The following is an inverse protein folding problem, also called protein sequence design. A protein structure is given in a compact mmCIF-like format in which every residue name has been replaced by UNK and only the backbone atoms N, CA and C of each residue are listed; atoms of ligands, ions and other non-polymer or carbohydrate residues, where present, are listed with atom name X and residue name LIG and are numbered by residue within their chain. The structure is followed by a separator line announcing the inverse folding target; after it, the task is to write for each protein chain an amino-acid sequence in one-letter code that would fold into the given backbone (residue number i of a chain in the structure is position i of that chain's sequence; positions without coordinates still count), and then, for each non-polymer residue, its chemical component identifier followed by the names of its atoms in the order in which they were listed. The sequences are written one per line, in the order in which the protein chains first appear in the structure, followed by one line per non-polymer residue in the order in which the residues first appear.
data_IF_417995671243
#
_entry.id   IF_417995671243
#
_cell.length_a   1.000
_cell.length_b   1.000
_cell.length_c   1.000
_cell.angle_alpha   90.00
_cell.angle_beta   90.00
_cell.angle_gamma   90.00
#
_symmetry.space_group_name_H-M   'P 1'
#
loop_
_entity.id
_entity.type
_entity.pdbx_description
1 polymer ?
#
# COMPACT_ATOMS: atom_id res chain seq x y z
N UNK A 1 20.51 -12.41 19.84
CA UNK A 1 21.45 -11.21 19.00
C UNK A 1 20.01 -9.80 18.70
N UNK A 2 20.65 -8.85 19.73
CA UNK A 2 18.94 -7.84 19.33
C UNK A 2 18.84 -7.58 17.52
N UNK A 3 17.79 -7.58 17.18
CA UNK A 3 17.21 -7.68 15.99
C UNK A 3 17.41 -5.70 16.00
N UNK A 4 18.06 -5.34 14.83
CA UNK A 4 17.90 -4.31 14.50
C UNK A 4 16.86 -3.84 13.83
N UNK A 5 15.91 -2.67 14.65
CA UNK A 5 14.59 -1.73 14.05
C UNK A 5 14.70 -0.87 12.71
N UNK A 6 15.99 -0.22 13.56
CA UNK A 6 16.33 0.82 12.62
C UNK A 6 16.09 1.11 10.81
N UNK A 7 16.92 -0.24 10.24
CA UNK A 7 16.52 0.13 8.77
C UNK A 7 15.10 0.07 8.47
N UNK A 8 14.09 -1.34 8.92
CA UNK A 8 13.04 -1.18 8.68
C UNK A 8 12.33 -0.47 8.76
N UNK A 9 12.29 0.53 9.81
CA UNK A 9 11.61 2.08 10.51
C UNK A 9 12.22 2.76 9.36
N UNK A 10 13.31 3.11 9.14
CA UNK A 10 13.86 3.78 7.76
C UNK A 10 13.39 3.97 6.22
N UNK A 11 13.14 2.50 6.33
CA UNK A 11 12.53 2.34 4.95
C UNK A 11 10.95 2.70 5.14
N UNK A 12 10.23 2.03 6.46
CA UNK A 12 8.42 2.48 6.05
C UNK A 12 8.53 3.97 6.12
N UNK A 13 9.61 4.56 6.90
CA UNK A 13 9.38 6.31 7.17
C UNK A 13 10.00 6.85 5.19
N UNK A 14 10.72 6.34 4.98
CA UNK A 14 11.33 6.88 3.23
C UNK A 14 9.85 6.26 2.40
N UNK A 15 9.14 5.32 2.34
CA UNK A 15 8.46 4.87 1.44
C UNK A 15 6.85 5.68 1.95
N UNK A 16 6.71 5.83 3.27
CA UNK A 16 5.47 6.90 3.26
C UNK A 16 5.72 8.22 2.95
N UNK A 17 6.92 9.33 3.03
CA UNK A 17 7.42 10.38 3.15
C UNK A 17 8.01 10.69 1.80
N UNK A 18 8.91 9.96 1.38
CA UNK A 18 9.12 10.41 -0.35
C UNK A 18 8.37 9.94 -1.30
N UNK A 19 7.62 8.54 -1.18
CA UNK A 19 6.41 8.20 -1.83
C UNK A 19 5.66 9.46 -1.98
N UNK A 20 5.02 10.07 -0.80
CA UNK A 20 3.91 10.69 -0.94
C UNK A 20 4.68 11.87 -1.79
N UNK A 21 5.46 12.11 -1.78
CA UNK A 21 6.51 13.88 -2.33
C UNK A 21 6.36 13.26 -4.07
N UNK A 22 6.55 11.58 -4.07
CA UNK A 22 7.04 11.56 -5.47
C UNK A 22 5.85 11.74 -6.22
N UNK A 23 4.30 10.70 -5.88
CA UNK A 23 3.25 10.94 -5.97
C UNK A 23 2.58 12.02 -6.47
N UNK A 24 2.59 12.90 -4.89
CA UNK A 24 2.36 14.34 -5.66
C UNK A 24 2.81 15.15 -6.55
N UNK A 25 3.97 14.90 -7.09
CA UNK A 25 5.16 15.45 -7.72
C UNK A 25 4.41 14.49 -9.04
N UNK A 26 4.01 13.56 -9.25
CA UNK A 26 3.46 13.04 -10.76
C UNK A 26 2.36 13.16 -10.81
N UNK A 27 1.32 13.89 -9.92
CA UNK A 27 0.05 14.19 -10.03
C UNK A 27 -0.27 15.83 -10.91
N UNK A 28 1.25 16.27 -10.84
CA UNK A 28 0.81 18.02 -11.31
C UNK A 28 0.61 18.16 -12.56
N UNK A 29 1.11 16.83 -13.75
CA UNK A 29 0.45 17.35 -14.94
C UNK A 29 -0.88 16.65 -14.72
N UNK A 30 -1.50 16.53 -14.10
CA UNK A 30 -2.86 16.02 -14.61
C UNK A 30 -3.76 17.47 -14.02
N UNK A 31 -3.18 18.12 -13.25
CA UNK A 31 -3.79 20.06 -13.10
C UNK A 31 -3.99 21.07 -14.29
N UNK A 32 -3.91 20.86 -15.13
CA UNK A 32 -3.60 21.64 -16.87
C UNK A 32 -3.53 20.84 -17.89
N UNK A 33 -3.48 21.51 -18.81
CA UNK A 33 -3.14 21.15 -20.46
C UNK A 33 -1.16 20.69 -20.11
N UNK A 34 -1.22 19.40 -20.36
CA UNK A 34 0.06 19.15 -21.18
C UNK A 34 0.22 17.87 -21.71
N UNK A 35 1.52 17.82 -22.63
CA UNK A 35 1.37 17.28 -23.65
C UNK A 35 1.14 16.15 -23.55
N UNK A 36 0.66 14.86 -24.24
CA UNK A 36 0.63 13.52 -23.81
C UNK A 36 1.55 12.89 -23.53
N UNK A 37 2.70 12.66 -24.00
CA UNK A 37 3.48 12.01 -23.68
C UNK A 37 4.01 12.33 -22.14
N UNK A 38 4.02 13.58 -21.92
CA UNK A 38 4.36 13.93 -20.41
C UNK A 38 3.76 13.64 -19.28
N UNK A 39 2.29 13.39 -19.72
CA UNK A 39 0.92 12.59 -18.99
C UNK A 39 1.37 11.44 -18.64
N UNK A 40 1.70 10.43 -19.67
CA UNK A 40 1.87 9.25 -19.88
C UNK A 40 3.40 8.87 -18.96
N UNK A 41 4.21 9.84 -19.57
CA UNK A 41 5.59 9.38 -18.35
C UNK A 41 5.32 9.61 -17.06
N UNK A 42 4.25 10.79 -16.67
CA UNK A 42 4.26 10.95 -14.93
C UNK A 42 3.30 10.03 -14.60
N UNK A 43 2.46 9.39 -15.14
CA UNK A 43 1.47 7.78 -14.91
C UNK A 43 2.75 6.74 -14.97
N UNK A 44 3.34 6.52 -15.52
CA UNK A 44 4.39 5.46 -15.43
C UNK A 44 5.52 5.49 -14.33
N UNK A 45 5.77 6.93 -14.11
CA UNK A 45 6.51 7.07 -13.06
C UNK A 45 5.75 6.91 -11.65
N UNK A 46 4.71 7.61 -11.91
CA UNK A 46 3.45 7.09 -10.38
C UNK A 46 3.11 5.60 -10.04
N UNK A 47 3.27 4.81 -11.09
CA UNK A 47 3.15 3.58 -10.97
C UNK A 47 3.91 2.62 -9.94
N UNK A 48 5.92 3.12 -10.92
CA UNK A 48 6.52 2.42 -10.22
C UNK A 48 6.93 2.95 -8.87
N UNK A 49 6.45 4.52 -8.70
CA UNK A 49 6.98 4.98 -7.06
C UNK A 49 5.72 4.33 -5.94
N UNK A 50 4.65 3.74 -6.90
CA UNK A 50 3.76 3.41 -5.97
C UNK A 50 3.90 1.73 -5.93
N UNK A 51 4.42 0.99 -6.67
CA UNK A 51 4.98 0.04 -6.42
C UNK A 51 6.04 -0.48 -5.53
N UNK A 52 7.21 0.60 -5.46
CA UNK A 52 8.51 0.46 -4.82
C UNK A 52 7.92 0.72 -3.53
N UNK A 53 6.45 1.44 -3.54
CA UNK A 53 6.50 2.37 -1.76
C UNK A 53 5.61 1.29 -1.15
N UNK A 54 4.80 0.50 -2.06
CA UNK A 54 3.89 -0.96 -1.53
C UNK A 54 4.73 -1.76 -1.16
N UNK A 55 6.01 -2.24 -2.13
CA UNK A 55 6.88 -3.46 -1.41
C UNK A 55 7.86 -2.74 -0.51
N UNK A 56 8.16 -2.00 -0.53
CA UNK A 56 9.17 -1.48 0.61
C UNK A 56 8.12 -0.83 1.89
N UNK A 57 7.16 -1.08 2.39
CA UNK A 57 6.32 -0.85 3.05
C UNK A 57 5.79 -2.14 4.12
N UNK A 58 5.56 -3.05 2.49
CA UNK A 58 5.10 -4.24 2.89
C UNK A 58 6.17 -5.18 3.47
N UNK A 59 7.66 -4.90 2.68
CA UNK A 59 9.02 -5.19 4.12
C UNK A 59 9.24 -4.64 4.68
N UNK A 60 8.98 -3.24 4.94
CA UNK A 60 9.57 -3.07 6.52
C UNK A 60 8.55 -3.67 7.24
N UNK A 61 7.28 -3.30 7.19
CA UNK A 61 6.43 -3.76 8.42
C UNK A 61 6.91 -5.54 8.68
N UNK A 62 6.79 -6.55 7.28
CA UNK A 62 7.31 -7.68 8.01
C UNK A 62 8.49 -7.98 8.82
N UNK A 63 9.71 -7.26 8.27
CA UNK A 63 10.30 -7.00 8.83
C UNK A 63 10.49 -6.42 10.32
N UNK A 64 9.70 -5.33 11.09
CA UNK A 64 9.99 -5.31 11.86
C UNK A 64 9.27 -6.72 13.25
N UNK A 65 8.43 -7.31 12.28
CA UNK A 65 7.57 -8.52 13.09
C UNK A 65 8.34 -9.54 13.29
N UNK A 66 8.76 -9.81 11.95
CA UNK A 66 9.66 -11.38 12.20
C UNK A 66 11.17 -11.23 11.69
N UNK A 67 11.83 -10.11 11.49
CA UNK A 67 13.19 -9.60 11.24
C UNK A 67 13.49 -9.55 10.13
N UNK A 68 14.29 -8.53 9.25
CA UNK A 68 14.84 -8.53 8.40
C UNK A 68 15.43 -9.98 7.46
N UNK A 69 16.01 -10.64 8.02
CA UNK A 69 16.87 -11.85 7.16
C UNK A 69 15.52 -12.91 6.77
N UNK A 70 14.44 -13.20 7.21
CA UNK A 70 13.60 -14.01 7.23
C UNK A 70 12.06 -13.69 6.03
N UNK A 71 12.66 -12.12 5.60
CA UNK A 71 11.64 -11.55 4.30
C UNK A 71 12.02 -11.71 3.08
N UNK A 72 11.49 -12.50 2.41
CA UNK A 72 11.79 -12.78 0.87
C UNK A 72 11.15 -11.47 0.10
N UNK A 73 11.93 -10.49 -0.39
CA UNK A 73 11.75 -9.20 -1.21
C UNK A 73 11.08 -9.82 -2.95
N UNK A 74 11.84 -10.18 -3.43
CA UNK A 74 11.05 -10.83 -4.58
C UNK A 74 10.13 -10.84 -4.90
N UNK A 75 9.10 -12.09 -3.78
CA UNK A 75 7.79 -12.63 -3.93
C UNK A 75 7.01 -11.07 -3.55
N UNK A 76 7.32 -9.99 -2.62
CA UNK A 76 6.79 -8.93 -1.96
C UNK A 76 6.72 -8.14 -3.32
N UNK A 77 7.56 -7.90 -4.08
CA UNK A 77 8.11 -6.99 -5.11
C UNK A 77 6.75 -7.65 -6.55
N UNK A 78 6.64 -8.64 -6.58
CA UNK A 78 6.13 -9.37 -7.86
C UNK A 78 4.36 -9.84 -7.12
N UNK A 79 4.26 -9.71 -6.29
CA UNK A 79 2.59 -9.59 -5.51
C UNK A 79 2.39 -8.25 -5.18
N UNK A 80 3.46 -7.26 -4.98
CA UNK A 80 2.79 -5.68 -5.28
C UNK A 80 2.75 -5.64 -6.42
N UNK A 81 3.10 -6.02 -7.40
CA UNK A 81 3.05 -5.58 -9.03
C UNK A 81 1.92 -6.12 -9.76
N UNK A 82 1.27 -7.42 -9.32
CA UNK A 82 0.58 -8.28 -9.68
C UNK A 82 -0.86 -6.95 -9.23
N UNK A 83 -0.97 -7.00 -7.71
CA UNK A 83 -1.93 -6.35 -7.03
C UNK A 83 -2.29 -4.95 -7.30
N UNK A 84 -1.12 -3.77 -8.39
CA UNK A 84 -0.99 -2.97 -8.91
C UNK A 84 -1.81 -2.69 -10.34
N UNK A 85 -1.67 -4.03 -10.93
CA UNK A 85 -2.29 -4.95 -12.49
C UNK A 85 -3.55 -4.74 -12.03
N UNK A 86 -4.28 -5.83 -11.15
CA UNK A 86 -5.25 -6.17 -10.87
C UNK A 86 -6.36 -4.68 -10.35
N UNK A 87 -5.64 -4.18 -9.49
CA UNK A 87 -6.27 -2.59 -9.24
C UNK A 87 -6.68 -2.01 -10.20
N UNK A 88 -5.63 -1.66 -11.21
CA UNK A 88 -5.13 -0.84 -12.12
C UNK A 88 -6.42 -1.49 -13.30
N UNK A 89 -6.46 -2.89 -13.98
CA UNK A 89 -7.55 -3.12 -14.72
C UNK A 89 -8.95 -2.87 -14.22
N UNK A 90 -9.19 -3.46 -12.94
CA UNK A 90 -10.46 -2.99 -12.20
C UNK A 90 -11.12 -1.89 -12.29
N UNK A 91 -10.53 -0.78 -11.83
CA UNK A 91 -10.35 0.49 -12.16
C UNK A 91 -11.25 1.05 -13.21
N UNK A 92 -10.87 0.29 -14.27
CA UNK A 92 -11.01 0.97 -15.29
C UNK A 92 -12.80 -0.27 -15.83
N UNK A 93 -12.79 -1.45 -15.60
CA UNK A 93 -13.50 -2.00 -15.95
C UNK A 93 -14.84 -2.45 -14.83
N UNK A 94 -14.16 -2.02 -13.62
CA UNK A 94 -15.24 -2.21 -12.08
C UNK A 94 -14.73 -2.15 -10.89
N UNK A 95 -14.67 -0.47 -10.63
CA UNK A 95 -14.25 0.19 -9.65
C UNK A 95 -14.24 -0.92 -8.49
N UNK A 96 -15.70 -1.26 -8.11
CA UNK A 96 -16.06 -1.65 -6.52
C UNK A 96 -15.01 -2.71 -6.80
N UNK A 97 -14.75 -3.99 -7.93
CA UNK A 97 -13.54 -4.63 -8.29
C UNK A 97 -12.21 -4.39 -7.34
N UNK A 98 -11.93 -3.04 -7.78
CA UNK A 98 -10.66 -2.16 -7.47
C UNK A 98 -10.31 -2.22 -5.76
N UNK A 99 -11.29 -1.89 -5.01
CA UNK A 99 -11.44 -1.71 -3.77
C UNK A 99 -11.22 -2.98 -3.11
N UNK A 100 -12.24 -3.93 -3.37
CA UNK A 100 -11.95 -5.59 -2.66
C UNK A 100 -10.44 -5.95 -3.48
N UNK A 101 -9.77 -5.96 -4.65
CA UNK A 101 -8.48 -6.37 -5.04
C UNK A 101 -7.71 -5.89 -3.93
N UNK A 102 -7.84 -4.26 -3.65
CA UNK A 102 -6.87 -3.68 -2.45
C UNK A 102 -6.84 -4.57 -1.24
N UNK A 103 -8.25 -4.49 -0.90
CA UNK A 103 -8.36 -5.09 0.42
C UNK A 103 -8.17 -6.52 0.23
N UNK A 104 -8.01 -7.41 -0.53
CA UNK A 104 -7.43 -8.71 -0.40
C UNK A 104 -5.89 -8.11 -0.48
N UNK A 105 -5.59 -7.21 -1.07
CA UNK A 105 -3.59 -7.40 -1.10
C UNK A 105 -3.35 -7.45 0.52
N UNK A 106 -4.24 -6.73 0.89
CA UNK A 106 -3.93 -6.78 2.75
C UNK A 106 -3.76 -8.05 3.48
N UNK A 107 -3.98 -8.68 2.64
CA UNK A 107 -4.31 -10.39 3.46
C UNK A 107 -3.01 -11.29 2.52
N UNK A 108 -2.70 -10.53 1.06
CA UNK A 108 -2.13 -11.57 0.65
C UNK A 108 -0.51 -11.22 0.60
N UNK A 109 -0.14 -9.76 0.39
CA UNK A 109 1.29 -9.29 0.72
C UNK A 109 2.01 -9.56 2.16
N UNK A 110 1.43 -9.63 3.67
CA UNK A 110 2.32 -10.29 4.54
C UNK A 110 2.62 -11.83 4.22
N UNK A 111 1.15 -12.47 3.34
CA UNK A 111 2.16 -13.86 3.27
C UNK A 111 2.79 -14.15 2.18
N UNK A 112 2.96 -13.30 1.07
CA UNK A 112 4.44 -12.60 0.16
C UNK A 112 5.23 -12.99 0.61
N UNK A 113 5.81 -12.39 1.88
CA UNK A 113 6.69 -12.58 2.38
C UNK A 113 8.08 -13.48 3.21
N UNK A 114 6.75 -14.74 2.95
CA UNK A 114 6.72 -15.83 3.78
C UNK A 114 7.37 -16.60 2.29
N UNK A 115 6.86 -16.64 1.09
CA UNK A 115 7.16 -16.99 -0.71
C UNK A 115 6.47 -16.83 -1.59
N UNK A 116 6.51 -16.65 -2.91
CA UNK A 116 5.74 -16.43 -3.81
C UNK A 116 4.19 -17.89 -3.93
N UNK A 117 4.68 -18.80 -3.69
CA UNK A 117 3.61 -19.93 -3.20
C UNK A 117 2.81 -20.01 -2.21
N UNK A 118 3.40 -18.57 -1.37
CA UNK A 118 2.95 -18.76 0.27
C UNK A 118 1.64 -17.97 -0.01
N UNK A 119 1.58 -16.66 -0.71
CA UNK A 119 0.64 -15.67 -0.34
C UNK A 119 -0.50 -15.83 -0.21
N UNK A 120 -1.19 -16.13 -1.15
CA UNK A 120 -2.72 -16.93 -0.65
C UNK A 120 -2.84 -17.83 0.04
N UNK A 121 -2.14 -18.79 -0.40
CA UNK A 121 -2.26 -19.96 1.09
C UNK A 121 -2.37 -19.15 1.76
N UNK A 122 -1.50 -18.71 3.22
CA UNK A 122 -1.18 -17.83 4.02
C UNK A 122 -2.66 -16.74 4.71
N UNK A 123 -3.06 -16.19 3.09
CA UNK A 123 -4.33 -15.70 3.42
C UNK A 123 -5.49 -15.83 3.69
N UNK A 124 -5.58 -17.23 2.85
CA UNK A 124 -6.16 -17.84 3.23
C UNK A 124 -6.78 -18.68 4.66
N UNK A 125 -5.50 -19.18 5.02
CA UNK A 125 -5.47 -19.71 6.69
C UNK A 125 -5.83 -18.53 7.45
N UNK A 126 -5.17 -17.28 7.33
CA UNK A 126 -5.28 -16.06 8.00
C UNK A 126 -6.72 -15.80 8.22
N UNK A 127 -7.43 -16.07 7.14
CA UNK A 127 -9.09 -16.03 7.23
C UNK A 127 -9.91 -16.99 7.71
N UNK A 128 -9.61 -18.26 7.77
CA UNK A 128 -10.24 -18.97 8.60
C UNK A 128 -9.60 -19.61 9.76
N UNK A 129 -8.75 -19.05 10.04
CA UNK A 129 -8.14 -18.88 11.37
C UNK A 129 -8.77 -17.93 12.60
N UNK A 130 -9.22 -16.80 11.51
CA UNK A 130 -9.41 -15.81 12.39
C UNK A 130 -10.17 -15.23 11.42
N UNK A 131 -11.58 -15.54 11.31
CA UNK A 131 -12.85 -14.86 10.71
C UNK A 131 -13.12 -13.47 11.05
N UNK A 132 -13.46 -13.56 12.05
CA UNK A 132 -13.94 -12.34 12.73
C UNK A 132 -12.61 -11.00 12.84
N UNK A 133 -11.29 -11.36 13.47
CA UNK A 133 -10.40 -10.53 13.29
C UNK A 133 -10.01 -9.95 11.57
N UNK A 134 -10.33 -10.81 11.17
CA UNK A 134 -10.33 -10.37 9.28
C UNK A 134 -11.32 -9.48 8.95
N UNK A 135 -12.24 -9.79 9.24
CA UNK A 135 -13.56 -8.81 8.90
C UNK A 135 -13.28 -7.32 9.52
N UNK A 136 -12.97 -7.56 10.83
CA UNK A 136 -12.73 -6.45 11.87
C UNK A 136 -11.50 -5.57 10.70
N UNK A 137 -10.43 -6.33 10.40
CA UNK A 137 -9.09 -5.09 9.54
C UNK A 137 -9.79 -5.24 8.41
N UNK A 138 -10.38 -6.11 7.82
CA UNK A 138 -11.20 -5.45 6.25
C UNK A 138 -11.96 -3.94 6.77
N UNK A 139 -12.97 -4.03 7.30
CA UNK A 139 -13.87 -2.86 8.11
C UNK A 139 -13.08 -1.58 8.28
N UNK A 140 -11.96 -2.05 9.15
CA UNK A 140 -10.72 -0.54 9.59
C UNK A 140 -10.24 -0.14 7.87
N UNK A 141 -10.07 -0.97 7.21
CA UNK A 141 -9.48 -0.64 5.93
C UNK A 141 -10.48 0.23 5.07
N UNK A 142 -11.44 -0.22 5.20
CA UNK A 142 -12.79 0.70 4.62
C UNK A 142 -12.95 1.75 5.57
N UNK A 143 -13.26 1.88 6.50
CA UNK A 143 -13.18 3.22 7.36
C UNK A 143 -12.75 4.06 7.27
N UNK A 144 -10.78 3.76 7.06
CA UNK A 144 -9.67 4.54 6.69
C UNK A 144 -9.96 5.13 5.21
N UNK A 145 -10.37 4.29 4.60
CA UNK A 145 -10.01 4.79 3.29
C UNK A 145 -11.25 5.52 2.95
N UNK A 146 -12.66 5.23 3.32
CA UNK A 146 -13.35 6.63 3.49
C UNK A 146 -13.42 7.85 4.05
N UNK A 147 -12.59 7.48 4.85
CA UNK A 147 -11.99 8.71 6.19
C UNK A 147 -11.37 9.54 5.46
N UNK A 148 -10.04 8.96 5.09
CA UNK A 148 -9.18 9.19 4.19
C UNK A 148 -9.69 10.31 2.50
N UNK A 149 -10.18 9.63 2.19
CA UNK A 149 -11.04 10.30 0.99
C UNK A 149 -12.04 11.50 1.04
N UNK A 150 -13.40 11.61 2.48
CA UNK A 150 -13.67 12.43 3.08
C UNK A 150 -13.12 13.42 3.32
N UNK A 151 -11.72 13.58 3.81
CA UNK A 151 -10.37 14.04 4.27
C UNK A 151 -10.16 15.01 3.37
N UNK A 152 -9.53 14.49 2.20
CA UNK A 152 -9.28 14.65 0.80
C UNK A 152 -10.30 15.51 0.22
N UNK A 153 -11.26 14.97 0.49
CA UNK A 153 -12.26 16.43 -0.50
C UNK A 153 -12.36 17.55 0.51
N UNK A 154 -12.22 17.24 1.43
CA UNK A 154 -12.77 18.44 2.61
C UNK A 154 -11.40 19.26 2.56
N UNK A 155 -9.92 18.64 2.78
CA UNK A 155 -8.79 19.42 2.59
C UNK A 155 -8.35 19.79 1.52
N UNK A 156 -9.24 19.29 0.37
CA UNK A 156 -8.95 19.67 -1.49
C UNK A 156 -9.89 21.01 -1.32
N UNK A 157 -10.32 21.59 -0.30
CA UNK A 157 -11.13 23.08 -0.58
C UNK A 157 -10.53 24.11 0.43
N UNK A 158 -8.85 23.56 1.42
CA UNK A 158 -8.48 24.16 1.80
C UNK A 158 -6.77 24.30 1.58
N UNK A 159 -6.32 23.04 1.36
CA UNK A 159 -5.04 22.79 0.38
C UNK A 159 -4.41 22.40 -0.75
N UNK A 160 -4.71 22.80 -1.75
CA UNK A 160 -4.76 22.88 -3.38
C UNK A 160 -3.37 22.60 -3.97
N UNK A 161 -3.23 22.01 -4.94
CA UNK A 161 -1.59 21.45 -5.49
C UNK A 161 -0.73 20.62 -5.02
N UNK A 162 -0.01 20.59 -4.97
CA UNK A 162 1.18 19.70 -3.79
C UNK A 162 1.05 19.49 -2.80
N UNK A 163 1.19 20.55 -1.91
CA UNK A 163 0.93 20.13 -1.02
C UNK A 163 -0.30 19.69 -0.24
N UNK A 164 -1.64 19.34 -0.88
CA UNK A 164 -2.61 18.76 -0.54
C UNK A 164 -2.43 17.51 -1.24
N UNK A 165 -1.38 16.72 -2.27
CA UNK A 165 -1.37 15.73 -2.61
C UNK A 165 -0.78 15.10 -1.85
N UNK A 166 0.60 15.73 -1.49
CA UNK A 166 1.74 15.26 -0.34
C UNK A 166 0.80 14.88 0.62
N UNK A 167 -0.03 15.55 1.78
CA UNK A 167 -0.53 15.19 2.84
C UNK A 167 -1.33 14.10 2.55
N UNK A 168 -1.89 14.10 1.44
CA UNK A 168 -3.42 12.82 1.32
C UNK A 168 -2.49 11.69 1.31
N UNK A 169 -0.97 11.42 0.27
CA UNK A 169 -0.22 10.61 0.30
C UNK A 169 0.62 9.97 1.66
N UNK A 170 0.77 10.82 2.39
CA UNK A 170 1.70 10.32 3.48
C UNK A 170 0.47 9.94 4.43
N UNK A 171 -0.85 10.63 4.44
CA UNK A 171 -1.90 9.78 5.25
C UNK A 171 -2.07 8.37 4.67
N UNK A 172 -2.42 8.31 3.23
CA UNK A 172 -2.57 6.83 3.16
C UNK A 172 -1.42 5.78 2.59
N UNK A 173 0.03 6.29 3.20
CA UNK A 173 0.92 5.79 3.09
C UNK A 173 1.30 4.95 5.10
N UNK A 174 0.88 6.01 5.79
CA UNK A 174 0.65 5.85 7.20
C UNK A 174 -0.63 4.26 7.56
N UNK A 175 -1.96 4.69 7.05
CA UNK A 175 -2.92 4.34 6.85
C UNK A 175 -2.70 2.52 6.57
N UNK A 176 -1.87 2.39 5.47
CA UNK A 176 -1.06 1.17 4.84
C UNK A 176 -0.10 0.69 5.87
N UNK A 177 0.50 1.18 6.43
CA UNK A 177 1.39 0.68 7.45
C UNK A 177 0.59 0.19 8.58
N UNK A 178 -0.07 0.65 9.00
CA UNK A 178 -1.03 0.60 10.55
C UNK A 178 -1.81 -1.02 9.67
N UNK A 179 -2.21 -1.13 8.86
CA UNK A 179 -3.10 -2.08 8.46
C UNK A 179 -2.61 -3.31 8.15
N UNK A 180 -1.09 -3.08 7.64
CA UNK A 180 -0.31 -4.16 6.87
C UNK A 180 0.81 -4.38 8.46
N UNK A 181 0.96 -3.97 9.57
CA UNK A 181 0.80 -4.12 10.93
C UNK A 181 -0.18 -5.23 11.19
N UNK A 182 -1.13 -4.39 11.55
CA UNK A 182 -2.67 -5.25 11.74
C UNK A 182 -1.90 -6.81 11.15
N UNK A 183 -2.60 -6.63 10.25
CA UNK A 183 -2.52 -8.00 9.18
C UNK A 183 -1.30 -9.02 9.25
N UNK A 184 -0.35 -8.52 9.61
CA UNK A 184 1.52 -9.62 9.93
C UNK A 184 0.66 -10.08 11.22
N UNK A 185 0.34 -9.08 12.52
CA UNK A 185 0.30 -9.51 13.56
C UNK A 185 -0.95 -10.67 13.57
N UNK A 186 -1.87 -10.56 12.83
CA UNK A 186 -2.46 -11.47 12.74
C UNK A 186 -2.17 -13.22 12.28
N UNK A 187 -1.43 -12.49 10.92
CA UNK A 187 -0.69 -13.96 10.53
C UNK A 187 -0.15 -14.69 11.73
N UNK A 188 1.15 -13.92 12.75
CA UNK A 188 1.73 -14.53 13.37
C UNK A 188 0.90 -15.54 14.50
N UNK A 189 -0.16 -15.35 14.99
CA UNK A 189 -0.80 -15.81 15.94
C UNK A 189 -1.45 -17.13 15.54
#
# INVERSE_FOLDING_TARGET
MRRSRTLPLLVAAAAIVIGALLQAATAVPGLGRVAPVWFVLAALASLLVLWAQLSGLTWAIMALDRGAASVRVLPIAAWSGITLIVVGVLLVVFPLGAALAGLAALFVLPGASSGMGHALREAGRMIRRHPWRSVLLALGAIIALVTLAVVAVAAGLFLTGLLGGMAMWIAFGTAAAVLLAAAAHLQAM
#
